data_IF_259747407242
#
_entry.id   IF_259747407242
#
_cell.length_a   1.000
_cell.length_b   1.000
_cell.length_c   1.000
_cell.angle_alpha   90.00
_cell.angle_beta   90.00
_cell.angle_gamma   90.00
#
_symmetry.space_group_name_H-M   'P 1'
#
loop_
_entity.id
_entity.type
_entity.pdbx_description
1 polymer ?
#
# COMPACT_ATOMS: atom_id res chain seq x y z
N UNK A 1 -24.91 9.39 -12.28
CA UNK A 1 -24.04 10.62 -12.38
C UNK A 1 -23.21 10.38 -11.69
N UNK A 2 -21.70 10.42 -12.12
CA UNK A 2 -20.32 10.65 -11.02
C UNK A 2 -20.57 12.19 -10.95
N UNK A 3 -20.04 12.15 -9.62
CA UNK A 3 -20.13 13.25 -8.71
C UNK A 3 -18.46 13.59 -8.25
N UNK A 4 -17.67 14.51 -9.26
CA UNK A 4 -16.91 14.13 -8.71
C UNK A 4 -16.21 14.55 -6.89
N UNK A 5 -16.98 15.73 -6.41
CA UNK A 5 -16.99 15.80 -5.11
C UNK A 5 -17.67 15.12 -3.95
N UNK A 6 -18.60 14.00 -4.64
CA UNK A 6 -19.34 12.99 -3.52
C UNK A 6 -18.59 11.38 -4.01
N UNK A 7 -18.09 11.73 -4.94
CA UNK A 7 -17.80 9.94 -5.20
C UNK A 7 -15.99 9.88 -5.18
N UNK A 8 -15.24 10.81 -4.34
CA UNK A 8 -13.78 11.14 -3.91
C UNK A 8 -13.74 10.12 -3.15
N UNK A 9 -12.87 8.98 -3.76
CA UNK A 9 -12.01 8.04 -2.47
C UNK A 9 -10.91 8.42 -2.28
N UNK A 10 -10.32 8.43 -0.85
CA UNK A 10 -8.73 8.80 -0.44
C UNK A 10 -8.23 7.24 -0.52
N UNK A 11 -7.07 7.98 -1.06
CA UNK A 11 -5.93 6.26 -1.32
C UNK A 11 -5.80 5.57 -0.32
N UNK A 12 -5.72 6.17 0.88
CA UNK A 12 -5.78 5.44 2.08
C UNK A 12 -6.47 4.89 2.48
N UNK A 13 -7.97 5.46 2.18
CA UNK A 13 -9.68 4.78 2.38
C UNK A 13 -9.34 3.46 1.64
N UNK A 14 -9.10 3.32 0.50
CA UNK A 14 -8.80 2.05 -0.11
C UNK A 14 -7.87 1.07 0.49
N UNK A 15 -6.78 1.40 0.90
CA UNK A 15 -5.88 0.84 1.85
C UNK A 15 -6.22 0.31 3.20
N UNK A 16 -7.75 0.94 3.98
CA UNK A 16 -7.87 0.62 5.12
C UNK A 16 -8.46 -0.94 5.17
N UNK A 17 -8.58 -1.34 6.58
CA UNK A 17 -8.65 -2.64 6.97
C UNK A 17 -10.47 -2.45 7.06
N UNK A 18 -11.19 -3.45 7.05
CA UNK A 18 -12.44 -3.32 7.74
C UNK A 18 -12.30 -3.18 9.15
N UNK A 19 -13.57 -2.99 9.82
CA UNK A 19 -13.05 -3.30 11.10
C UNK A 19 -13.26 -4.36 11.69
N UNK A 20 -12.35 -5.06 12.78
CA UNK A 20 -12.15 -6.05 13.36
C UNK A 20 -10.78 -6.69 12.59
N UNK A 21 -10.41 -6.03 11.57
CA UNK A 21 -9.46 -6.97 10.89
C UNK A 21 -8.04 -6.19 10.85
N UNK A 22 -6.94 -6.71 10.54
CA UNK A 22 -5.41 -6.95 10.84
C UNK A 22 -5.08 -6.90 9.77
N UNK A 23 -4.20 -6.32 9.42
CA UNK A 23 -3.16 -6.28 8.08
C UNK A 23 -2.00 -7.19 8.41
N UNK A 24 -2.38 -8.71 7.65
CA UNK A 24 -1.42 -9.42 7.25
C UNK A 24 -0.31 -9.28 6.66
N UNK A 25 -0.08 -9.42 4.88
CA UNK A 25 0.45 -8.58 4.10
C UNK A 25 -0.09 -7.52 2.98
N UNK A 26 0.64 -6.60 3.16
CA UNK A 26 0.40 -6.05 1.76
C UNK A 26 1.97 -6.16 0.63
N UNK A 27 1.39 -6.08 -0.68
CA UNK A 27 2.06 -6.29 -1.92
C UNK A 27 1.56 -5.03 -2.77
N UNK A 28 2.82 -3.68 -3.21
CA UNK A 28 2.66 -2.76 -3.88
C UNK A 28 3.20 -3.12 -5.10
N UNK A 29 2.52 -2.62 -6.57
CA UNK A 29 3.23 -2.08 -7.46
C UNK A 29 2.82 -1.41 -7.58
N UNK A 30 4.38 -0.72 -8.64
CA UNK A 30 3.99 0.72 -9.07
C UNK A 30 5.27 1.13 -10.07
N UNK A 31 4.98 1.73 -10.98
CA UNK A 31 6.13 2.19 -12.12
C UNK A 31 7.17 2.93 -11.34
N UNK A 32 6.47 4.00 -11.29
CA UNK A 32 7.67 5.35 -10.00
C UNK A 32 6.44 5.21 -8.73
N UNK A 33 7.55 5.62 -7.73
CA UNK A 33 7.96 5.62 -6.35
C UNK A 33 8.20 6.99 -6.01
N UNK A 34 7.28 8.11 -5.18
CA UNK A 34 7.55 8.73 -4.47
C UNK A 34 7.94 8.16 -3.00
N UNK A 35 9.29 8.49 -2.40
CA UNK A 35 9.57 8.06 -0.92
C UNK A 35 8.03 8.79 0.44
N UNK A 36 8.15 10.20 -0.21
CA UNK A 36 7.45 10.99 1.06
C UNK A 36 5.64 10.27 0.91
N UNK A 37 5.68 9.50 -0.50
CA UNK A 37 4.17 8.97 -0.58
C UNK A 37 4.08 7.75 0.33
N UNK A 38 5.23 7.45 0.24
CA UNK A 38 5.50 5.76 0.80
C UNK A 38 5.01 6.04 2.09
N UNK A 39 5.67 7.05 2.86
CA UNK A 39 5.54 7.31 4.66
C UNK A 39 3.74 7.09 4.82
N UNK A 40 3.28 7.56 3.76
CA UNK A 40 1.46 6.97 4.53
C UNK A 40 1.20 5.96 4.25
N UNK A 41 1.83 5.16 3.40
CA UNK A 41 1.10 3.93 3.56
C UNK A 41 0.65 2.82 4.64
N UNK A 42 1.85 2.79 5.85
CA UNK A 42 1.64 1.95 6.98
C UNK A 42 0.87 2.60 7.61
N UNK A 43 0.21 4.21 7.80
CA UNK A 43 -1.19 4.81 8.79
C UNK A 43 -2.12 4.05 7.56
N UNK A 44 -2.17 4.22 6.61
CA UNK A 44 -3.41 4.07 5.50
C UNK A 44 -3.89 2.36 5.77
N UNK A 45 -2.76 1.97 6.01
CA UNK A 45 -3.11 0.21 6.32
C UNK A 45 -3.37 -0.12 7.32
N UNK A 46 -3.68 0.66 8.23
CA UNK A 46 -4.57 0.43 9.36
C UNK A 46 -3.52 -0.37 10.67
N UNK A 47 -1.94 -0.24 10.38
CA UNK A 47 -1.17 -0.80 11.38
C UNK A 47 -1.26 -0.31 12.91
N UNK A 48 -1.31 0.82 13.02
CA UNK A 48 -1.65 1.59 14.32
C UNK A 48 -3.04 1.57 14.79
N UNK A 49 -3.94 1.57 16.31
CA UNK A 49 -5.20 1.53 16.18
C UNK A 49 -5.58 3.10 15.57
N UNK A 50 -6.51 3.09 15.41
CA UNK A 50 -7.33 4.91 15.42
C UNK A 50 -6.55 6.15 16.68
N UNK A 51 -5.94 6.70 16.30
CA UNK A 51 -5.50 8.03 17.27
C UNK A 51 -6.35 8.71 16.54
N UNK A 52 -6.69 9.66 17.74
CA UNK A 52 -7.15 11.26 17.32
C UNK A 52 -5.93 11.92 16.22
N UNK A 53 -6.80 12.97 15.48
CA UNK A 53 -5.96 13.70 14.59
C UNK A 53 -4.36 13.88 14.78
N UNK A 54 -4.36 14.51 16.03
CA UNK A 54 -3.23 15.57 16.89
C UNK A 54 -2.16 14.10 16.89
N UNK A 55 -2.64 12.73 17.45
CA UNK A 55 -1.61 11.63 17.61
C UNK A 55 -1.42 11.17 16.07
N UNK A 56 -2.01 11.34 15.12
CA UNK A 56 -1.73 10.84 13.93
C UNK A 56 -0.86 12.01 13.22
N UNK A 57 -0.99 12.89 13.85
CA UNK A 57 0.45 13.58 12.78
C UNK A 57 2.05 13.76 13.32
N UNK A 58 2.00 12.91 14.45
CA UNK A 58 2.72 12.88 15.68
C UNK A 58 3.85 12.30 14.75
N UNK A 59 5.25 13.04 14.62
CA UNK A 59 6.61 12.20 14.19
C UNK A 59 6.38 10.43 14.99
N UNK A 60 6.34 10.05 15.71
CA UNK A 60 6.56 9.51 16.66
C UNK A 60 5.19 8.32 16.26
N UNK A 61 3.96 8.80 16.10
CA UNK A 61 3.12 7.57 15.57
C UNK A 61 3.83 7.29 14.26
N UNK A 62 4.23 8.38 13.32
CA UNK A 62 4.15 7.38 11.94
C UNK A 62 5.44 6.80 11.99
N UNK A 63 6.37 6.77 12.43
CA UNK A 63 7.73 6.22 13.08
C UNK A 63 7.30 4.65 13.49
N UNK A 64 6.56 4.70 14.50
CA UNK A 64 5.55 3.12 14.81
C UNK A 64 5.40 2.42 13.85
N UNK A 65 4.35 3.22 13.20
CA UNK A 65 3.59 2.56 11.99
C UNK A 65 4.55 1.90 11.19
N UNK A 66 5.77 2.79 10.80
CA UNK A 66 6.81 2.41 9.77
C UNK A 66 7.51 0.85 10.45
N UNK A 67 7.78 0.90 11.50
CA UNK A 67 8.36 0.20 12.39
C UNK A 67 7.11 -1.54 12.49
N UNK A 68 5.91 -1.06 12.81
CA UNK A 68 4.75 -2.35 12.40
C UNK A 68 4.46 -2.67 11.33
N UNK A 69 5.01 -2.16 10.06
CA UNK A 69 5.20 -2.29 8.54
C UNK A 69 6.11 -3.09 8.15
N UNK A 70 7.15 -3.25 8.97
CA UNK A 70 8.44 -4.02 8.60
C UNK A 70 8.38 -6.00 8.68
N UNK A 71 8.04 -6.38 7.70
CA UNK A 71 8.23 -7.73 6.97
C UNK A 71 6.38 -8.14 6.67
N UNK A 72 5.71 -6.83 6.64
CA UNK A 72 4.25 -6.79 6.24
C UNK A 72 4.03 -6.22 5.05
N UNK A 73 4.97 -5.60 4.36
CA UNK A 73 4.62 -4.58 3.46
C UNK A 73 6.69 -4.94 2.15
N UNK A 74 5.60 -5.01 0.97
CA UNK A 74 6.73 -5.82 0.10
C UNK A 74 6.16 -4.58 -1.02
N UNK A 75 7.10 -3.23 -1.32
CA UNK A 75 6.64 -2.48 -2.71
C UNK A 75 7.94 -3.24 -3.49
N UNK A 76 7.44 -3.19 -4.55
CA UNK A 76 7.83 -3.51 -6.49
C UNK A 76 7.52 -2.04 -6.94
N UNK A 77 9.05 -1.48 -7.26
CA UNK A 77 9.08 -0.17 -8.33
C UNK A 77 10.24 -0.46 -9.78
N UNK A 78 9.88 -0.02 -10.76
CA UNK A 78 10.91 -0.08 -11.77
C UNK A 78 12.22 0.71 -11.46
N UNK A 79 13.19 -0.23 -11.50
CA UNK A 79 14.39 0.44 -11.13
C UNK A 79 15.09 1.57 -12.06
N UNK A 80 15.30 2.38 -10.93
CA UNK A 80 15.87 4.06 -11.46
C UNK A 80 14.43 4.89 -11.45
N UNK A 81 13.50 4.54 -10.77
CA UNK A 81 12.41 5.20 -11.19
C UNK A 81 11.77 5.72 -9.48
N UNK A 82 12.83 5.92 -8.37
CA UNK A 82 12.46 6.33 -7.09
C UNK A 82 12.77 7.62 -7.16
N UNK A 83 11.61 8.68 -7.14
CA UNK A 83 12.21 9.75 -6.59
C UNK A 83 12.40 9.78 -4.71
N UNK A 84 13.28 11.21 -4.72
CA UNK A 84 13.68 11.01 -3.45
C UNK A 84 13.23 12.44 -3.01
N UNK A 85 12.70 13.01 -1.64
CA UNK A 85 12.43 14.19 -1.37
C UNK A 85 13.82 15.02 -1.10
N UNK A 86 13.21 16.42 -0.92
CA UNK A 86 14.40 17.11 -1.63
C UNK A 86 15.38 17.21 0.29
N UNK A 87 14.54 16.84 0.90
CA UNK A 87 15.31 17.17 2.18
C UNK A 87 15.30 15.20 2.67
N UNK A 88 16.11 14.65 2.40
CA UNK A 88 16.61 13.06 2.91
C UNK A 88 16.36 12.82 4.47
N UNK A 89 15.78 12.56 5.43
CA UNK A 89 15.47 12.21 6.50
C UNK A 89 15.96 10.46 7.03
N UNK A 90 16.20 10.65 8.00
CA UNK A 90 17.12 9.36 8.82
C UNK A 90 15.90 8.37 8.57
N UNK A 91 14.31 8.44 8.35
CA UNK A 91 13.49 7.58 8.59
C UNK A 91 12.73 6.80 7.36
N UNK A 92 13.48 7.46 5.97
CA UNK A 92 13.39 6.54 4.78
C UNK A 92 14.66 5.37 4.80
N UNK A 93 15.25 5.31 6.17
CA UNK A 93 15.97 4.24 6.04
C UNK A 93 15.16 3.44 6.47
N UNK A 94 14.48 3.09 6.85
CA UNK A 94 13.16 2.21 7.83
C UNK A 94 12.60 1.89 6.75
N UNK A 95 12.31 2.53 5.75
CA UNK A 95 11.60 1.84 4.26
C UNK A 95 12.28 1.30 3.65
N UNK A 96 13.64 0.93 3.62
CA UNK A 96 14.52 0.26 2.61
C UNK A 96 13.98 -1.44 2.54
N UNK A 97 13.95 -1.96 3.59
CA UNK A 97 13.69 -3.24 3.75
C UNK A 97 12.46 -3.46 3.08
N UNK A 98 11.43 -2.79 2.60
CA UNK A 98 10.28 -2.74 2.19
C UNK A 98 10.23 -2.67 0.77
N UNK A 99 11.05 -1.79 0.08
CA UNK A 99 11.41 -1.45 -1.14
C UNK A 99 12.13 -2.32 -2.58
N UNK A 100 11.62 -3.03 -3.22
CA UNK A 100 12.21 -3.92 -4.29
C UNK A 100 11.90 -3.24 -5.83
N UNK A 101 13.42 -3.13 -6.01
CA UNK A 101 13.65 -2.20 -7.93
C UNK A 101 13.87 -3.18 -8.38
N UNK A 102 12.61 -3.39 -9.58
CA UNK A 102 12.76 -4.32 -10.67
C UNK A 102 13.26 -3.72 -11.80
N UNK A 103 14.38 -4.53 -12.40
CA UNK A 103 14.95 -4.47 -13.70
C UNK A 103 14.61 -5.19 -14.40
N UNK A 104 14.13 -5.12 -15.74
CA UNK A 104 13.59 -6.26 -16.49
C UNK A 104 15.14 -6.72 -17.56
N UNK A 105 15.08 -7.71 -18.19
CA UNK A 105 16.51 -8.26 -18.67
C UNK A 105 15.98 -7.47 -20.44
N UNK A 106 14.96 -7.46 -21.06
CA UNK A 106 14.67 -6.66 -22.33
C UNK A 106 14.48 -5.66 -22.24
N UNK A 107 14.95 -4.72 -21.37
CA UNK A 107 14.99 -3.62 -21.65
C UNK A 107 13.76 -2.69 -21.37
N UNK A 108 12.80 -3.76 -21.24
CA UNK A 108 11.22 -3.04 -20.94
C UNK A 108 10.86 -2.56 -19.79
N UNK A 109 9.97 -1.48 -19.35
CA UNK A 109 9.86 -1.20 -18.36
C UNK A 109 8.44 -1.92 -17.31
N UNK A 110 8.93 -2.20 -15.92
CA UNK A 110 7.82 -2.81 -14.93
C UNK A 110 6.94 -1.71 -14.93
N UNK A 111 5.61 -1.79 -15.21
CA UNK A 111 4.82 -0.78 -15.12
C UNK A 111 3.40 -1.09 -15.01
N UNK A 112 2.86 -2.05 -13.49
CA UNK A 112 1.55 -2.63 -13.16
C UNK A 112 1.67 -1.14 -12.04
N UNK A 113 0.36 -1.14 -11.23
CA UNK A 113 -0.30 -0.18 -10.67
C UNK A 113 -1.65 -0.96 -9.48
N UNK A 114 -0.94 -1.61 -8.79
CA UNK A 114 -1.72 -2.31 -8.12
C UNK A 114 -1.06 -2.68 -6.53
N UNK A 115 -1.83 -2.93 -6.06
CA UNK A 115 -2.12 -3.63 -4.48
C UNK A 115 -2.80 -5.17 -4.43
N UNK A 116 -1.89 -5.64 -3.83
CA UNK A 116 -2.50 -6.79 -3.20
C UNK A 116 -2.21 -7.44 -1.19
N UNK A 117 -3.52 -7.26 -0.81
CA UNK A 117 -3.43 -7.07 0.31
C UNK A 117 -4.58 -8.14 1.14
N UNK A 118 -3.78 -8.72 2.16
CA UNK A 118 -4.42 -9.72 2.94
C UNK A 118 -5.05 -9.44 4.39
N UNK A 119 -6.16 -9.32 4.66
CA UNK A 119 -6.37 -9.00 6.37
C UNK A 119 -7.03 -10.38 6.63
N UNK A 120 -7.06 -10.14 7.91
CA UNK A 120 -7.25 -11.84 9.09
C UNK A 120 -8.02 -10.91 10.38
N UNK A 121 -9.04 -11.57 10.63
CA UNK A 121 -9.59 -11.02 11.80
C UNK A 121 -9.58 -11.90 13.38
N UNK A 122 -9.19 -11.87 14.50
CA UNK A 122 -8.82 -12.75 15.59
C UNK A 122 -9.17 -13.84 15.73
N UNK A 123 -10.83 -14.18 15.22
CA UNK A 123 -11.44 -15.50 15.12
C UNK A 123 -11.01 -15.89 13.75
N UNK A 124 -9.97 -15.73 13.07
CA UNK A 124 -9.64 -16.24 12.09
C UNK A 124 -10.54 -16.50 10.71
N UNK A 125 -10.91 -15.53 10.18
CA UNK A 125 -11.63 -14.96 9.08
C UNK A 125 -10.90 -14.35 8.20
N UNK A 126 -10.53 -14.56 6.85
CA UNK A 126 -9.78 -14.54 6.48
C UNK A 126 -10.10 -13.37 4.69
N UNK A 127 -9.75 -11.94 4.40
CA UNK A 127 -10.22 -11.76 2.98
C UNK A 127 -8.51 -10.93 2.26
N UNK A 128 -8.96 -11.20 0.98
CA UNK A 128 -8.07 -10.40 -0.07
C UNK A 128 -8.29 -9.52 -0.65
N UNK A 129 -7.77 -8.32 -1.32
CA UNK A 129 -8.45 -7.62 -1.58
C UNK A 129 -7.16 -7.08 -2.61
N UNK A 130 -7.85 -6.85 -3.94
CA UNK A 130 -7.10 -6.27 -5.09
C UNK A 130 -7.49 -5.07 -5.62
N UNK A 131 -6.47 -4.18 -5.24
CA UNK A 131 -6.63 -3.02 -5.97
C UNK A 131 -5.78 -2.42 -7.13
N UNK A 132 -6.64 -2.22 -8.24
CA UNK A 132 -5.86 -1.90 -9.67
C UNK A 132 -6.06 -0.45 -10.05
N UNK A 133 -4.85 0.40 -10.13
CA UNK A 133 -4.65 1.48 -9.92
C UNK A 133 -4.49 2.36 -11.74
N UNK A 134 -4.83 3.55 -11.99
CA UNK A 134 -4.51 4.72 -12.99
C UNK A 134 -2.88 4.98 -13.29
N UNK A 135 -2.77 5.86 -11.47
CA UNK A 135 -1.70 6.11 -10.72
C UNK A 135 -0.50 5.58 -10.21
N UNK A 136 0.14 6.06 -10.67
CA UNK A 136 1.93 5.47 -9.22
C UNK A 136 1.46 5.90 -8.28
N UNK A 137 2.13 5.29 -6.95
CA UNK A 137 2.73 5.72 -5.92
C UNK A 137 3.44 6.85 -5.61
N UNK A 138 2.69 8.41 -6.26
CA UNK A 138 3.62 9.43 -6.25
C UNK A 138 2.27 10.86 -5.83
N UNK A 139 2.70 11.73 -5.13
CA UNK A 139 1.83 12.69 -4.70
C UNK A 139 2.30 13.91 -6.06
N UNK A 140 0.67 13.72 -6.82
CA UNK A 140 0.45 14.31 -7.79
C UNK A 140 -1.46 14.65 -7.78
N UNK A 141 -1.39 15.75 -8.47
CA UNK A 141 -2.63 16.05 -8.48
C UNK A 141 -3.93 15.65 -9.30
N UNK A 142 -3.20 14.78 -10.51
CA UNK A 142 -4.26 14.36 -11.45
C UNK A 142 -5.11 13.22 -11.01
N UNK A 143 -6.06 13.08 -11.32
CA UNK A 143 -7.42 12.05 -11.30
C UNK A 143 -7.09 10.80 -11.35
N UNK A 144 -7.54 9.69 -10.69
CA UNK A 144 -7.24 8.27 -10.19
C UNK A 144 -8.29 7.58 -10.94
N UNK A 145 -8.68 6.57 -11.60
CA UNK A 145 -9.41 5.74 -11.50
C UNK A 145 -8.88 4.23 -10.37
N UNK A 146 -9.72 3.78 -9.69
CA UNK A 146 -9.17 2.17 -8.95
C UNK A 146 -10.36 1.23 -9.37
N UNK A 147 -10.23 0.23 -9.49
CA UNK A 147 -11.03 -1.08 -9.46
C UNK A 147 -10.14 -1.46 -7.99
N UNK A 148 -11.53 -1.90 -7.24
CA UNK A 148 -11.31 -2.19 -5.99
C UNK A 148 -11.84 -3.67 -6.09
N UNK A 149 -11.36 -4.98 -5.97
CA UNK A 149 -11.75 -6.19 -5.77
C UNK A 149 -11.37 -6.73 -4.70
N UNK A 150 -12.57 -7.96 -3.93
CA UNK A 150 -12.53 -8.21 -2.78
C UNK A 150 -12.99 -9.91 -2.74
N UNK A 151 -12.15 -11.09 -2.45
CA UNK A 151 -12.70 -12.54 -2.29
C UNK A 151 -11.93 -12.88 -1.08
N UNK A 152 -12.53 -14.00 -0.89
CA UNK A 152 -12.02 -14.63 0.45
C UNK A 152 -11.28 -15.90 -0.59
N UNK A 153 -10.14 -16.52 0.61
CA UNK A 153 -9.27 -17.30 -0.17
C UNK A 153 -10.12 -18.99 -0.16
N UNK A 154 -9.99 -19.01 -1.17
CA UNK A 154 -11.15 -20.45 -1.63
C UNK A 154 -10.33 -21.62 -1.22
N UNK A 155 -10.55 -22.91 -1.17
CA UNK A 155 -10.20 -23.66 -0.29
C UNK A 155 -9.14 -24.39 -1.82
N UNK A 156 -8.04 -24.71 -1.63
CA UNK A 156 -7.53 -25.32 -3.08
C UNK A 156 -7.98 -26.54 -3.57
N UNK A 157 -8.28 -26.84 -4.43
CA UNK A 157 -9.08 -27.89 -4.63
C UNK A 157 -8.11 -28.83 -5.37
N UNK A 158 -8.12 -29.90 -4.64
CA UNK A 158 -7.07 -31.01 -4.76
C UNK A 158 -7.09 -32.03 -6.21
N UNK A 159 -6.17 -31.46 -6.98
CA UNK A 159 -6.07 -32.37 -8.27
C UNK A 159 -5.96 -33.68 -7.50
N UNK A 160 -7.17 -34.62 -8.26
CA UNK A 160 -7.23 -35.41 -7.79
C UNK A 160 -6.44 -36.06 -9.25
N UNK A 161 -4.89 -36.73 -8.95
CA UNK A 161 -4.29 -37.36 -9.93
C UNK A 161 -5.17 -38.75 -10.00
#
# INVERSE_FOLDING_TARGET
MFDVAKDRLSYGELLRPDVGYRLDFAVGMTYSLDLEALLGVPISLGLLEEGDEEQMRSPLYVLEAIRESVGKIALFCNAGSIQLPERIQSVYSLLEESVFQVKRPDKSSFHPKLWVLKYSSPEGDTYLKLLVLSRNLTFDTSLDLCVALRGRPGRARRKKN
#
